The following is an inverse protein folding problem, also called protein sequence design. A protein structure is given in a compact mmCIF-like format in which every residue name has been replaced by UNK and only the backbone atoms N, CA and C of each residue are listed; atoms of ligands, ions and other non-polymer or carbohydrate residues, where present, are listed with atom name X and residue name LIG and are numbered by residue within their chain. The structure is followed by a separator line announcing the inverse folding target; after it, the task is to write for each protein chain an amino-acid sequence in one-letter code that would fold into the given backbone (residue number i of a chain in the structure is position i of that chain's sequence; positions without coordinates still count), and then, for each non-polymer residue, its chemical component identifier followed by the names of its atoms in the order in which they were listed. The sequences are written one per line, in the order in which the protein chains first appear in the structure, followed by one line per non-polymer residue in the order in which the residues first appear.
data_IF_937785092342
#
_entry.id   IF_937785092342
#
_cell.length_a   1.000
_cell.length_b   1.000
_cell.length_c   1.000
_cell.angle_alpha   90.00
_cell.angle_beta   90.00
_cell.angle_gamma   90.00
#
_symmetry.space_group_name_H-M   'P 1'
#
loop_
_entity.id
_entity.type
_entity.pdbx_description
1 polymer ?
#
# COMPACT_ATOMS: atom_id res chain seq x y z
N UNK A 1 -5.50 -16.24 12.89
CA UNK A 1 -4.30 -15.67 12.22
C UNK A 1 -4.83 -15.99 10.78
N UNK A 2 -4.45 -14.73 10.44
CA UNK A 2 -4.54 -14.64 9.03
C UNK A 2 -3.68 -15.29 7.80
N UNK A 3 -4.24 -16.11 7.00
CA UNK A 3 -3.30 -16.76 6.51
C UNK A 3 -4.12 -16.25 5.21
N UNK A 4 -2.54 -16.18 3.57
CA UNK A 4 -2.72 -15.58 2.70
C UNK A 4 -2.60 -16.30 1.90
N UNK A 5 -2.91 -16.81 0.93
CA UNK A 5 -2.71 -18.28 0.01
C UNK A 5 -1.61 -17.37 -1.05
N UNK A 6 -0.74 -18.14 -1.93
CA UNK A 6 0.33 -17.36 -3.01
C UNK A 6 -0.68 -16.54 -4.33
N UNK A 7 -1.88 -17.41 -4.95
CA UNK A 7 -2.70 -16.62 -5.60
C UNK A 7 -3.27 -15.38 -4.96
N UNK A 8 -3.61 -15.44 -3.87
CA UNK A 8 -4.31 -14.48 -3.21
C UNK A 8 -3.50 -12.95 -3.22
N UNK A 9 -1.99 -13.54 -2.71
CA UNK A 9 -0.59 -12.69 -2.14
C UNK A 9 -0.44 -12.27 -3.66
N UNK A 10 -0.69 -12.58 -4.83
CA UNK A 10 -0.06 -11.94 -6.60
C UNK A 10 -0.96 -11.15 -6.58
N UNK A 11 -2.48 -11.19 -6.05
CA UNK A 11 -3.31 -10.30 -6.72
C UNK A 11 -3.02 -9.29 -6.15
N UNK A 12 -2.53 -8.91 -4.90
CA UNK A 12 -2.74 -7.92 -4.33
C UNK A 12 -1.48 -7.15 -4.24
N UNK A 13 -0.05 -7.94 -4.72
CA UNK A 13 1.33 -7.86 -5.26
C UNK A 13 0.56 -6.72 -6.40
N UNK A 14 0.57 -6.73 -7.38
CA UNK A 14 0.23 -5.88 -8.52
C UNK A 14 -0.23 -4.64 -8.31
N UNK A 15 -1.40 -4.74 -7.19
CA UNK A 15 -1.91 -2.93 -7.15
C UNK A 15 -0.45 -2.18 -6.27
N UNK A 16 -0.04 -3.49 -5.37
CA UNK A 16 1.57 -2.26 -4.93
C UNK A 16 2.13 -1.91 -5.15
N UNK A 17 2.98 -2.46 -6.66
CA UNK A 17 3.87 -3.03 -7.18
C UNK A 17 3.71 -1.52 -7.96
N UNK A 18 2.40 -1.31 -9.02
CA UNK A 18 2.22 -0.41 -9.90
C UNK A 18 1.71 1.04 -8.66
N UNK A 19 1.64 1.27 -7.83
CA UNK A 19 1.39 2.24 -7.20
C UNK A 19 2.54 2.82 -6.71
N UNK A 20 3.55 1.30 -6.34
CA UNK A 20 4.86 2.24 -6.11
C UNK A 20 5.78 3.22 -7.09
N UNK A 21 5.64 2.41 -8.47
CA UNK A 21 5.96 3.08 -9.84
C UNK A 21 5.40 4.51 -9.83
N UNK A 22 4.19 4.37 -9.93
CA UNK A 22 3.30 5.69 -10.07
C UNK A 22 3.97 6.56 -9.28
N UNK A 23 4.07 6.61 -7.41
CA UNK A 23 4.10 7.47 -6.88
C UNK A 23 5.60 8.17 -6.87
N UNK A 24 6.61 7.09 -7.33
CA UNK A 24 8.37 7.55 -7.70
C UNK A 24 8.26 8.04 -8.53
N UNK A 25 7.44 8.19 -9.51
CA UNK A 25 7.44 9.30 -10.72
C UNK A 25 7.01 10.50 -10.44
N UNK A 26 5.62 10.38 -9.60
CA UNK A 26 4.62 12.12 -9.08
C UNK A 26 5.75 12.14 -8.06
N UNK A 27 6.82 11.82 -7.55
CA UNK A 27 7.43 12.45 -6.53
C UNK A 27 8.67 13.26 -7.18
N UNK A 28 9.14 12.53 -8.33
CA UNK A 28 10.26 13.05 -8.65
C UNK A 28 9.68 14.37 -9.21
N UNK A 29 8.38 14.72 -9.45
CA UNK A 29 8.11 15.92 -9.97
C UNK A 29 7.72 16.73 -9.03
N UNK A 30 7.82 16.52 -7.72
CA UNK A 30 7.41 17.49 -6.27
C UNK A 30 8.98 17.98 -6.37
N UNK A 31 8.68 19.16 -5.50
CA UNK A 31 9.39 20.10 -4.92
C UNK A 31 9.85 19.52 -3.65
N UNK A 32 11.24 18.94 -3.22
CA UNK A 32 11.48 18.53 -1.90
C UNK A 32 11.33 19.13 -0.76
N UNK A 33 10.40 18.94 0.71
CA UNK A 33 10.16 19.78 1.58
C UNK A 33 8.99 20.27 1.31
N UNK A 34 7.98 20.30 0.30
CA UNK A 34 6.81 20.46 0.41
C UNK A 34 5.67 19.08 1.10
N UNK A 35 4.61 19.55 1.40
CA UNK A 35 3.55 18.29 2.06
C UNK A 35 3.68 16.85 1.16
N UNK A 36 3.12 17.57 -0.13
CA UNK A 36 2.73 16.45 -1.33
C UNK A 36 4.22 15.48 -1.01
N UNK A 37 5.10 15.71 -0.85
CA UNK A 37 6.27 15.74 -1.20
C UNK A 37 6.62 14.36 -0.29
N UNK A 38 6.26 14.82 1.41
CA UNK A 38 6.49 14.31 2.27
C UNK A 38 5.27 13.11 2.66
N UNK A 39 4.18 12.81 2.20
CA UNK A 39 3.23 12.44 2.19
C UNK A 39 3.26 11.21 1.04
N UNK A 40 3.78 11.49 -0.01
CA UNK A 40 3.96 10.22 -1.23
C UNK A 40 5.43 9.83 -0.39
N UNK A 41 6.33 10.27 0.30
CA UNK A 41 7.29 9.89 0.54
C UNK A 41 6.91 8.48 1.41
N UNK A 42 6.10 8.78 2.83
CA UNK A 42 5.36 8.06 3.81
C UNK A 42 4.44 7.03 2.98
N UNK A 43 3.88 7.35 1.94
CA UNK A 43 2.91 6.40 1.31
C UNK A 43 4.13 5.68 0.42
N UNK A 44 4.89 6.11 0.09
CA UNK A 44 5.97 4.57 -0.64
C UNK A 44 6.80 3.81 0.67
N UNK A 45 7.11 4.70 1.24
CA UNK A 45 7.95 3.51 2.72
C UNK A 45 7.06 2.58 2.91
N UNK A 46 5.45 2.83 3.31
CA UNK A 46 4.77 2.30 3.74
C UNK A 46 4.36 0.81 2.70
N UNK A 47 4.51 1.51 1.50
CA UNK A 47 3.95 0.73 0.00
C UNK A 47 5.15 -0.53 -0.25
N UNK A 48 6.34 0.07 0.19
CA UNK A 48 7.47 -0.96 -0.01
C UNK A 48 7.51 -1.87 1.14
N UNK A 49 7.09 -1.66 2.67
CA UNK A 49 6.92 -2.49 3.65
C UNK A 49 6.43 -3.60 3.46
N UNK A 50 5.03 -3.07 2.55
CA UNK A 50 3.96 -4.31 2.23
C UNK A 50 4.48 -4.82 1.27
N UNK A 51 5.19 -4.64 0.45
CA UNK A 51 5.40 -5.65 -0.67
C UNK A 51 6.53 -6.40 0.33
N UNK A 52 7.71 -6.28 0.79
CA UNK A 52 8.08 -7.34 1.22
C UNK A 52 7.71 -8.11 2.08
N UNK A 53 6.74 -7.63 3.09
CA UNK A 53 5.68 -8.54 3.73
C UNK A 53 4.98 -9.44 2.78
N UNK A 54 4.62 -9.51 1.59
CA UNK A 54 3.30 -9.71 0.84
C UNK A 54 4.93 -10.54 -0.18
N UNK A 55 5.80 -10.30 -0.32
CA UNK A 55 6.86 -11.71 -1.16
C UNK A 55 7.35 -12.29 -0.12
N UNK A 56 7.65 -11.95 0.88
CA UNK A 56 8.63 -13.00 1.76
C UNK A 56 10.13 -13.00 1.44
N UNK A 57 10.53 -12.06 1.22
CA UNK A 57 11.92 -12.18 0.70
C UNK A 57 12.66 -12.13 1.62
N UNK A 58 12.68 -13.68 2.83
CA UNK A 58 13.04 -13.85 3.85
C UNK A 58 14.77 -13.56 4.77
N UNK A 59 15.66 -13.42 4.09
CA UNK A 59 17.13 -13.57 4.44
C UNK A 59 17.70 -12.56 4.45
N UNK A 60 17.40 -11.50 4.17
CA UNK A 60 17.90 -10.14 4.10
C UNK A 60 17.34 -8.86 4.65
N UNK A 61 16.08 -8.97 4.59
CA UNK A 61 15.02 -7.80 5.04
C UNK A 61 15.30 -7.43 6.71
N UNK A 62 15.90 -6.47 6.83
CA UNK A 62 15.84 -5.99 7.85
C UNK A 62 14.21 -5.68 8.55
N UNK A 63 13.82 -6.35 9.80
CA UNK A 63 12.53 -6.51 10.57
C UNK A 63 12.60 -4.79 10.60
N UNK A 64 10.84 -4.49 9.93
CA UNK A 64 10.28 -3.22 10.12
C UNK A 64 10.37 -2.64 11.52
N UNK A 65 11.04 -1.71 11.71
CA UNK A 65 10.77 -1.07 13.45
C UNK A 65 9.10 -0.81 13.93
N UNK A 66 8.66 -1.08 14.93
CA UNK A 66 7.21 -1.15 15.32
C UNK A 66 6.82 0.29 15.14
N UNK A 67 7.84 1.33 15.26
CA UNK A 67 7.29 3.07 14.81
C UNK A 67 7.05 3.11 13.15
N UNK A 68 7.46 2.25 12.52
CA UNK A 68 7.51 2.19 10.84
C UNK A 68 6.16 1.51 10.45
N UNK A 69 6.00 0.13 11.36
CA UNK A 69 4.61 -0.55 10.90
C UNK A 69 3.73 0.69 11.47
N UNK A 70 3.16 1.25 12.25
CA UNK A 70 2.37 2.26 12.99
C UNK A 70 2.01 2.94 11.79
N UNK A 71 3.16 3.24 11.58
CA UNK A 71 3.48 4.85 10.31
C UNK A 71 2.89 4.55 9.42
N UNK A 72 3.21 3.39 9.09
CA UNK A 72 2.48 2.06 7.46
C UNK A 72 1.27 1.87 7.77
N UNK A 73 0.61 1.87 8.50
CA UNK A 73 -0.94 1.56 9.29
C UNK A 73 -1.38 2.69 8.65
N UNK A 74 -1.08 3.75 9.30
CA UNK A 74 -1.85 5.60 9.29
C UNK A 74 -1.96 5.69 7.84
N UNK A 75 -0.63 5.60 7.38
CA UNK A 75 -0.44 5.94 5.61
C UNK A 75 -1.56 4.78 4.57
N UNK A 76 -1.70 3.79 5.05
CA UNK A 76 -2.79 2.45 4.34
C UNK A 76 -3.84 2.84 4.62
N UNK A 77 -4.58 4.04 5.43
CA UNK A 77 -5.31 3.97 6.24
C UNK A 77 -5.96 5.38 5.43
N UNK A 78 -4.92 5.97 5.17
CA UNK A 78 -5.67 7.32 4.55
C UNK A 78 -5.57 7.48 2.98
N UNK A 79 -4.81 6.28 2.47
CA UNK A 79 -5.33 5.82 1.00
C UNK A 79 -5.95 4.74 0.87
N UNK A 80 -6.74 3.89 1.67
CA UNK A 80 -7.90 3.52 1.54
C UNK A 80 -9.13 4.49 1.62
N UNK A 81 -8.98 5.53 2.74
CA UNK A 81 -10.10 6.14 2.44
C UNK A 81 -10.12 6.92 1.40
N UNK A 82 -9.03 7.42 0.96
CA UNK A 82 -8.89 8.36 -0.75
C UNK A 82 -9.40 7.01 -1.90
N UNK A 83 -9.22 5.95 -1.62
CA UNK A 83 -9.16 4.96 -2.74
C UNK A 83 -10.84 4.79 -3.02
N UNK A 84 -11.30 4.81 -1.54
CA UNK A 84 -13.10 4.42 -1.07
C UNK A 84 -13.69 5.94 -1.98
N UNK A 85 -13.21 6.75 -1.10
CA UNK A 85 -13.73 8.15 -1.40
C UNK A 85 -13.84 8.40 -3.26
N UNK A 86 -12.40 8.07 -4.31
CA UNK A 86 -12.31 7.95 -5.48
C UNK A 86 -13.73 6.49 -6.36
N UNK A 87 -13.63 5.77 -5.77
CA UNK A 87 -14.52 4.28 -5.78
C UNK A 87 -16.14 5.05 -6.13
N UNK A 88 -16.23 5.50 -5.04
CA UNK A 88 -17.74 6.42 -5.34
C UNK A 88 -18.29 7.03 -5.96
N UNK A 89 -17.15 7.72 -7.01
CA UNK A 89 -17.59 8.09 -7.99
C UNK A 89 -17.38 7.80 -9.48
N UNK A 90 -17.48 6.66 -9.27
CA UNK A 90 -17.31 5.32 -10.85
C UNK A 90 -18.58 4.48 -10.70
N UNK A 91 -18.96 4.47 -12.04
CA UNK A 91 -20.27 3.22 -11.89
C UNK A 91 -19.53 2.04 -11.76
N UNK A 92 -20.21 1.31 -11.41
CA UNK A 92 -19.95 -0.34 -10.76
C UNK A 92 -19.54 -0.98 -12.38
N UNK A 93 -18.64 -1.84 -12.52
CA UNK A 93 -18.55 -2.37 -13.45
C UNK A 93 -17.55 -1.75 -14.37
N UNK A 94 -16.84 -0.43 -14.17
CA UNK A 94 -15.99 0.32 -14.48
C UNK A 94 -14.99 0.13 -14.89
N UNK A 95 -13.49 0.37 -15.40
CA UNK A 95 -12.52 0.21 -15.13
C UNK A 95 -11.53 0.70 -13.85
N UNK A 96 -12.26 1.92 -14.04
CA UNK A 96 -11.82 2.87 -12.64
C UNK A 96 -12.20 2.41 -11.54
N UNK A 97 -13.71 1.82 -11.41
CA UNK A 97 -14.10 1.34 -10.34
C UNK A 97 -13.34 -0.03 -10.02
N UNK A 98 -13.22 -0.54 -10.76
CA UNK A 98 -12.14 -2.29 -10.69
C UNK A 98 -11.06 -1.82 -10.25
N UNK A 99 -10.55 -0.27 -10.48
CA UNK A 99 -8.81 -0.52 -9.92
C UNK A 99 -9.20 -0.13 -8.80
N UNK A 100 -9.84 1.25 -8.24
CA UNK A 100 -9.81 1.43 -6.80
C UNK A 100 -10.27 0.43 -6.09
N UNK A 101 -11.58 -0.55 -6.55
CA UNK A 101 -11.46 -1.76 -5.83
C UNK A 101 -10.40 -2.98 -5.45
N UNK A 102 -9.48 -3.25 -6.49
CA UNK A 102 -8.57 -3.70 -6.18
C UNK A 102 -7.34 -3.29 -5.59
N UNK A 103 -7.40 -1.59 -5.54
CA UNK A 103 -6.37 -1.00 -4.14
C UNK A 103 -6.59 -0.82 -3.32
N UNK A 104 -7.93 -0.80 -2.53
CA UNK A 104 -8.92 -0.93 -1.54
C UNK A 104 -8.33 -2.48 -0.61
N UNK A 105 -8.43 -3.63 -1.75
CA UNK A 105 -8.42 -4.94 -1.52
C UNK A 105 -6.70 -5.25 -0.94
N UNK A 106 -6.02 -4.57 -1.76
CA UNK A 106 -4.43 -4.62 -1.75
C UNK A 106 -3.98 -3.63 -0.12
N UNK A 107 -4.55 -2.70 -0.02
CA UNK A 107 -4.13 -2.07 1.32
C UNK A 107 -5.02 -2.79 2.39
N UNK A 108 -5.77 -3.20 2.37
CA UNK A 108 -6.38 -3.96 3.42
C UNK A 108 -5.47 -5.71 3.86
N UNK A 109 -5.19 -5.97 3.07
CA UNK A 109 -4.06 -7.06 2.90
C UNK A 109 -2.88 -6.59 3.30
N UNK A 110 -2.59 -5.19 3.22
CA UNK A 110 -1.23 -4.72 3.47
C UNK A 110 -1.69 -4.40 5.22
N UNK A 111 -2.30 -3.94 5.44
CA UNK A 111 -2.73 -3.54 6.81
C UNK A 111 -3.29 -5.23 7.63
N UNK A 112 -3.40 -6.19 7.05
CA UNK A 112 -3.60 -6.95 8.02
C UNK A 112 -2.22 -8.07 8.17
N UNK A 113 -1.40 -8.03 7.20
CA UNK A 113 0.08 -8.74 7.53
C UNK A 113 0.90 -7.44 8.24
N UNK A 114 0.32 -6.42 8.12
CA UNK A 114 1.54 -5.33 9.24
C UNK A 114 0.88 -5.31 10.88
N UNK A 115 -0.44 -5.82 10.78
CA UNK A 115 -0.58 -6.11 12.02
C UNK A 115 -0.38 -7.45 12.73
N UNK A 116 0.54 -8.40 12.05
CA UNK A 116 0.77 -9.27 12.30
C UNK A 116 1.74 -9.29 12.66
N UNK A 117 3.13 -8.29 12.41
CA UNK A 117 4.03 -7.76 12.72
C UNK A 117 4.04 -6.49 13.93
N UNK A 118 2.97 -6.46 14.61
CA UNK A 118 2.95 -5.56 15.81
C UNK A 118 2.73 -6.12 16.87
N UNK A 119 3.69 -5.68 18.18
CA UNK A 119 3.75 -6.48 19.10
C UNK A 119 2.67 -5.12 20.32
#
# INVERSE_FOLDING_TARGET
MTRFDHDELEEVIRPITSLISKSEKAKQKLTAGTWQHTMLQQNLRALHIALALMTRTTNDVEVPRQDDLRAALRAFAAMTNRSEKAQAKFAPGSSHYTLQRNRIAAFRTAEALINTQLK
#
